data_IF_235925803322
#
_entry.id   IF_235925803322
#
_cell.length_a   1.000
_cell.length_b   1.000
_cell.length_c   1.000
_cell.angle_alpha   90.00
_cell.angle_beta   90.00
_cell.angle_gamma   90.00
#
_symmetry.space_group_name_H-M   'P 1'
#
loop_
_entity.id
_entity.type
_entity.pdbx_description
1 polymer ?
#
# COMPACT_ATOMS: atom_id res chain seq x y z
N UNK A 1 40.33 31.49 39.02
CA UNK A 1 39.84 30.46 37.72
C UNK A 1 39.46 29.88 38.46
N UNK A 2 38.10 29.62 38.18
CA UNK A 2 36.91 28.52 38.76
C UNK A 2 36.67 27.40 38.02
N UNK A 3 36.58 26.54 38.44
CA UNK A 3 36.32 25.09 38.09
C UNK A 3 35.00 25.43 37.21
N UNK A 4 34.40 24.71 35.69
CA UNK A 4 33.61 24.30 35.00
C UNK A 4 32.87 23.06 35.79
N UNK A 5 31.69 23.06 36.07
CA UNK A 5 30.69 22.21 36.41
C UNK A 5 30.28 21.67 35.44
N UNK A 6 30.64 20.03 35.48
CA UNK A 6 30.21 19.40 34.09
C UNK A 6 28.29 18.90 34.24
N UNK A 7 27.19 19.13 33.42
CA UNK A 7 26.23 18.94 33.91
C UNK A 7 26.06 16.92 33.94
N UNK A 8 25.34 17.16 35.01
CA UNK A 8 24.81 15.38 35.38
C UNK A 8 23.80 14.99 34.97
N UNK A 9 24.05 13.82 33.48
CA UNK A 9 22.82 13.25 32.95
C UNK A 9 22.11 12.47 33.87
N UNK A 10 20.71 12.38 34.35
CA UNK A 10 20.16 12.13 35.04
C UNK A 10 19.15 11.15 34.19
N UNK A 11 19.48 10.02 33.83
CA UNK A 11 18.99 8.44 32.87
C UNK A 11 17.73 8.26 33.61
N UNK A 12 16.53 8.75 33.31
CA UNK A 12 15.35 7.79 33.83
C UNK A 12 15.36 6.68 33.52
N UNK A 13 15.05 5.22 34.29
CA UNK A 13 15.49 4.04 33.85
C UNK A 13 13.64 3.83 33.55
N UNK A 14 13.00 3.63 32.19
CA UNK A 14 11.64 3.00 31.69
C UNK A 14 11.37 2.04 32.64
N UNK A 15 10.35 1.70 33.09
CA UNK A 15 9.81 0.20 33.41
C UNK A 15 9.03 -0.63 32.56
N UNK A 16 9.84 -1.80 32.61
CA UNK A 16 9.73 -2.40 31.53
C UNK A 16 7.79 -3.15 32.05
N UNK A 17 6.49 -3.20 31.12
CA UNK A 17 5.59 -3.29 31.88
C UNK A 17 5.73 -5.18 31.71
N UNK A 18 5.84 -6.22 32.27
CA UNK A 18 5.84 -7.48 32.06
C UNK A 18 4.25 -7.98 31.88
N UNK A 19 3.80 -9.00 30.91
CA UNK A 19 2.44 -9.21 30.32
C UNK A 19 2.42 -10.71 30.88
N UNK A 20 1.45 -10.56 32.14
CA UNK A 20 1.16 -12.00 32.73
C UNK A 20 1.15 -13.30 31.16
N UNK A 21 1.36 -14.58 31.88
CA UNK A 21 1.19 -15.25 31.11
C UNK A 21 0.26 -16.02 31.33
N UNK A 22 -0.24 -16.55 30.02
CA UNK A 22 -1.43 -17.22 29.97
C UNK A 22 -1.06 -19.00 30.58
N UNK A 23 -2.02 -19.42 31.55
CA UNK A 23 -1.98 -20.69 31.79
C UNK A 23 -2.32 -21.67 30.73
N UNK A 24 -1.80 -22.93 30.40
CA UNK A 24 -1.78 -23.95 29.40
C UNK A 24 -3.03 -24.76 30.51
N UNK A 25 -3.91 -24.98 29.70
CA UNK A 25 -4.99 -26.01 30.27
C UNK A 25 -4.64 -26.91 29.27
N UNK A 26 -3.95 -28.20 29.88
CA UNK A 26 -4.36 -29.29 29.07
C UNK A 26 -5.52 -30.70 29.94
N UNK A 27 -6.45 -30.60 28.64
CA UNK A 27 -6.98 -31.94 28.75
C UNK A 27 -7.03 -33.01 27.46
N UNK A 28 -7.02 -34.21 28.56
CA UNK A 28 -7.34 -35.30 27.93
C UNK A 28 -8.26 -36.22 27.26
N UNK A 29 -7.95 -37.03 26.27
CA UNK A 29 -9.21 -37.54 25.53
C UNK A 29 -10.17 -38.43 26.14
N UNK A 30 -11.62 -38.40 26.20
CA UNK A 30 -12.20 -39.83 26.35
C UNK A 30 -12.84 -40.03 25.40
N UNK A 31 -12.82 -41.21 24.94
CA UNK A 31 -13.32 -42.27 24.17
C UNK A 31 -15.17 -42.43 24.59
N UNK A 32 -15.90 -43.11 24.31
CA UNK A 32 -16.32 -43.93 24.05
C UNK A 32 -18.03 -43.77 23.03
N UNK A 33 -17.68 -44.99 22.58
CA UNK A 33 -18.83 -45.67 21.79
C UNK A 33 -20.36 -45.22 21.12
N UNK A 34 -20.16 -45.39 20.07
CA UNK A 34 -21.39 -46.23 18.77
C UNK A 34 -23.12 -46.46 19.78
N UNK A 35 -24.02 -45.43 18.75
CA UNK A 35 -25.07 -46.51 18.64
C UNK A 35 -25.65 -45.79 17.50
N UNK A 36 -25.68 -46.62 15.98
CA UNK A 36 -26.60 -46.74 14.69
C UNK A 36 -27.84 -46.67 15.04
N UNK A 37 -29.00 -46.11 14.29
CA UNK A 37 -30.03 -46.11 13.35
C UNK A 37 -30.86 -45.32 13.39
N UNK A 38 -30.62 -45.22 12.14
CA UNK A 38 -32.04 -44.46 10.97
C UNK A 38 -32.87 -42.85 11.23
N UNK A 39 -32.79 -42.32 10.50
CA UNK A 39 -33.90 -41.81 9.89
C UNK A 39 -33.13 -40.60 8.68
N UNK A 40 -33.76 -41.47 7.70
CA UNK A 40 -33.36 -40.41 6.46
C UNK A 40 -35.20 -40.15 6.22
N UNK A 41 -35.05 -38.49 6.01
CA UNK A 41 -36.32 -38.37 5.45
C UNK A 41 -36.50 -36.66 6.42
N UNK A 42 -35.57 -35.70 6.28
CA UNK A 42 -35.50 -34.30 6.37
C UNK A 42 -34.52 -33.57 6.01
N UNK A 43 -34.16 -33.17 4.82
CA UNK A 43 -32.65 -32.87 4.53
C UNK A 43 -33.11 -32.22 3.27
N UNK A 44 -34.46 -31.88 2.96
CA UNK A 44 -34.80 -31.27 1.62
C UNK A 44 -35.62 -29.53 1.46
N UNK A 45 -35.74 -29.01 2.78
CA UNK A 45 -36.34 -27.86 2.94
C UNK A 45 -35.51 -26.53 3.59
N UNK A 46 -34.08 -27.13 4.01
CA UNK A 46 -33.41 -25.68 4.94
C UNK A 46 -32.57 -25.30 4.01
N UNK A 47 -32.38 -25.50 2.29
CA UNK A 47 -31.90 -24.67 1.56
C UNK A 47 -31.96 -23.74 0.85
N UNK A 48 -33.31 -23.36 1.06
CA UNK A 48 -34.07 -22.52 0.27
C UNK A 48 -34.26 -21.34 0.75
N UNK A 49 -33.72 -21.17 2.37
CA UNK A 49 -34.02 -20.28 3.68
C UNK A 49 -32.23 -19.66 3.20
N UNK A 50 -31.44 -20.04 3.18
CA UNK A 50 -30.46 -19.40 3.73
C UNK A 50 -30.05 -18.57 2.50
N UNK A 51 -30.39 -18.57 1.52
CA UNK A 51 -29.92 -17.73 0.01
C UNK A 51 -30.80 -16.39 0.33
N UNK A 52 -31.77 -15.79 0.98
CA UNK A 52 -32.30 -14.47 1.04
C UNK A 52 -31.72 -13.68 1.78
N UNK A 53 -30.58 -14.23 2.84
CA UNK A 53 -29.96 -13.11 4.01
C UNK A 53 -28.84 -12.61 3.58
N UNK A 54 -27.71 -13.30 2.49
CA UNK A 54 -26.49 -12.93 2.18
C UNK A 54 -26.43 -11.13 2.22
N UNK A 55 -26.37 -10.68 3.24
CA UNK A 55 -26.29 -9.18 3.26
C UNK A 55 -25.12 -8.52 2.15
N UNK A 56 -25.38 -8.20 0.94
CA UNK A 56 -24.66 -7.80 0.08
C UNK A 56 -23.17 -7.12 0.41
N UNK A 57 -21.80 -7.82 0.53
CA UNK A 57 -20.85 -6.99 1.23
C UNK A 57 -20.79 -5.68 0.42
N UNK A 58 -20.45 -4.78 1.16
CA UNK A 58 -20.03 -3.57 0.39
C UNK A 58 -18.85 -3.33 -0.25
N UNK A 59 -19.30 -3.10 -1.82
CA UNK A 59 -18.18 -3.86 -2.94
C UNK A 59 -17.01 -3.02 -2.52
N UNK A 60 -15.08 -3.78 -2.79
CA UNK A 60 -14.34 -2.84 -2.24
C UNK A 60 -14.35 -1.66 -3.06
N UNK A 61 -13.81 -0.64 -2.50
CA UNK A 61 -13.52 0.99 -2.61
C UNK A 61 -12.70 0.96 -4.29
N UNK A 62 -11.54 0.35 -4.41
CA UNK A 62 -11.04 -0.32 -5.49
C UNK A 62 -12.16 -0.82 -6.84
N UNK A 63 -13.20 -1.75 -6.79
CA UNK A 63 -14.09 -2.07 -7.54
C UNK A 63 -15.17 -0.51 -7.90
N UNK A 64 -15.48 0.71 -6.89
CA UNK A 64 -16.04 1.55 -7.19
C UNK A 64 -14.95 2.64 -7.84
N UNK A 65 -13.79 2.93 -8.10
CA UNK A 65 -13.28 3.83 -8.44
C UNK A 65 -12.79 3.60 -9.79
N UNK A 66 -13.31 4.56 -10.94
CA UNK A 66 -13.09 4.51 -12.35
C UNK A 66 -11.99 4.83 -12.17
N UNK A 67 -10.94 3.90 -13.44
CA UNK A 67 -9.68 3.92 -13.78
C UNK A 67 -9.29 5.19 -14.71
N UNK A 68 -9.07 6.42 -14.03
CA UNK A 68 -8.85 7.03 -14.80
C UNK A 68 -7.10 7.06 -14.64
N UNK A 69 -6.85 7.30 -16.50
CA UNK A 69 -5.59 7.57 -16.93
C UNK A 69 -4.61 9.14 -16.39
N UNK A 70 -3.48 9.17 -16.12
CA UNK A 70 -2.83 10.32 -15.76
C UNK A 70 -2.91 11.39 -16.66
N UNK A 71 -2.91 12.51 -16.29
CA UNK A 71 -2.44 13.66 -17.59
C UNK A 71 -1.49 14.00 -18.09
N UNK A 72 -1.66 13.83 -19.30
CA UNK A 72 -0.85 13.81 -19.82
C UNK A 72 0.42 15.18 -20.17
N UNK A 73 1.51 15.26 -19.72
CA UNK A 73 2.36 16.75 -19.20
C UNK A 73 3.42 16.29 -20.63
N UNK A 74 3.60 17.53 -20.79
CA UNK A 74 5.17 17.80 -21.85
C UNK A 74 5.86 17.48 -21.59
N UNK A 75 7.03 16.31 -22.16
CA UNK A 75 8.06 15.82 -21.85
C UNK A 75 9.33 16.52 -21.07
N UNK A 76 9.26 17.78 -21.82
CA UNK A 76 10.41 18.99 -21.18
C UNK A 76 9.85 19.40 -19.18
N UNK A 77 8.38 19.74 -19.41
CA UNK A 77 8.32 19.97 -18.46
C UNK A 77 8.34 18.75 -17.26
N UNK A 78 7.58 17.33 -17.46
CA UNK A 78 7.75 16.19 -16.54
C UNK A 78 9.27 16.16 -16.32
N UNK A 79 10.17 16.06 -17.55
CA UNK A 79 11.96 16.18 -17.23
C UNK A 79 12.35 17.38 -16.51
N UNK A 80 11.77 18.40 -16.17
CA UNK A 80 11.95 19.68 -15.39
C UNK A 80 11.59 19.40 -13.79
N UNK A 81 10.31 18.33 -13.68
CA UNK A 81 9.88 18.67 -12.39
C UNK A 81 10.24 17.26 -11.58
N UNK A 82 10.62 16.09 -12.50
CA UNK A 82 11.36 15.17 -12.31
C UNK A 82 13.16 15.31 -11.78
N UNK A 83 13.79 16.48 -12.34
CA UNK A 83 15.08 16.68 -12.10
C UNK A 83 15.33 17.29 -10.35
N UNK A 84 13.64 18.16 -10.38
CA UNK A 84 14.15 19.04 -9.33
C UNK A 84 13.12 18.30 -8.33
N UNK A 85 12.75 17.23 -8.27
CA UNK A 85 12.13 16.11 -7.22
C UNK A 85 13.47 15.35 -6.86
N UNK A 86 13.97 14.95 -7.95
CA UNK A 86 15.33 13.83 -8.11
C UNK A 86 16.97 14.81 -6.93
N UNK A 87 16.81 16.35 -6.90
CA UNK A 87 17.59 16.97 -6.56
C UNK A 87 17.19 17.40 -5.13
N UNK A 88 16.06 17.30 -4.49
CA UNK A 88 15.61 17.17 -3.05
C UNK A 88 15.67 16.14 -2.30
N UNK A 89 15.08 15.07 -3.13
CA UNK A 89 15.06 13.34 -2.32
C UNK A 89 15.89 12.73 -3.66
N UNK A 90 17.01 12.39 -3.28
CA UNK A 90 17.68 11.66 -4.32
C UNK A 90 18.04 10.14 -4.41
N UNK A 91 17.50 10.08 -3.16
CA UNK A 91 17.13 8.43 -2.72
C UNK A 91 15.95 8.21 -2.71
N UNK A 92 15.24 8.68 -3.50
CA UNK A 92 13.53 8.59 -3.73
C UNK A 92 13.38 7.54 -5.35
N UNK A 93 14.26 8.34 -5.64
CA UNK A 93 14.03 7.37 -7.66
C UNK A 93 15.61 7.40 -7.95
N UNK A 94 16.47 6.27 -6.98
CA UNK A 94 17.92 6.04 -7.93
C UNK A 94 17.17 5.10 -8.79
N UNK A 95 18.41 4.53 -9.64
CA UNK A 95 18.75 4.07 -10.98
C UNK A 95 17.60 2.16 -10.35
N UNK A 96 18.39 1.79 -9.11
CA UNK A 96 17.37 0.24 -8.13
C UNK A 96 15.86 0.77 -7.85
N UNK A 97 15.90 2.19 -7.30
CA UNK A 97 14.54 2.07 -6.72
C UNK A 97 13.36 2.92 -7.21
N UNK A 98 13.78 3.50 -8.58
CA UNK A 98 12.94 4.06 -8.71
C UNK A 98 11.54 3.65 -9.47
N UNK A 99 11.39 2.32 -9.47
CA UNK A 99 9.67 1.52 -9.58
C UNK A 99 9.58 0.94 -8.37
N UNK A 100 10.09 0.79 -7.55
CA UNK A 100 9.72 0.66 -5.98
C UNK A 100 8.43 1.09 -5.66
N UNK A 101 7.45 0.59 -5.07
CA UNK A 101 6.24 0.97 -4.29
C UNK A 101 6.48 2.08 -3.01
N UNK A 102 5.98 3.38 -3.29
CA UNK A 102 6.24 4.49 -2.60
C UNK A 102 5.26 4.20 -1.49
N UNK A 103 5.46 5.25 0.02
CA UNK A 103 4.50 5.17 1.18
C UNK A 103 3.41 5.62 0.65
N UNK A 104 2.67 4.77 1.82
CA UNK A 104 0.34 5.40 1.79
C UNK A 104 1.12 6.88 2.07
N UNK A 105 0.13 7.95 1.91
CA UNK A 105 0.68 9.12 2.40
C UNK A 105 1.76 9.75 2.08
N UNK A 106 2.74 9.16 1.39
CA UNK A 106 3.66 9.91 1.07
C UNK A 106 3.53 11.89 0.62
N UNK A 107 2.33 12.21 -0.27
CA UNK A 107 2.13 13.36 -0.58
C UNK A 107 1.89 14.23 0.70
N UNK A 108 1.23 14.08 1.87
CA UNK A 108 1.47 14.31 3.65
C UNK A 108 2.82 14.85 4.07
N UNK A 109 4.08 13.84 3.66
CA UNK A 109 4.99 13.26 3.95
C UNK A 109 5.80 14.91 3.29
N UNK A 110 5.63 14.94 1.64
CA UNK A 110 5.82 16.53 1.35
C UNK A 110 5.53 17.29 1.52
N UNK A 111 4.57 17.31 1.58
CA UNK A 111 3.55 18.81 1.92
C UNK A 111 4.00 19.28 3.48
N UNK A 112 4.41 18.79 4.61
CA UNK A 112 5.09 18.61 5.68
C UNK A 112 6.47 18.91 5.19
N UNK A 113 7.42 18.07 4.53
CA UNK A 113 8.76 19.05 4.57
C UNK A 113 8.92 20.35 3.57
N UNK A 114 7.86 20.78 3.25
CA UNK A 114 7.96 21.81 2.12
C UNK A 114 7.53 22.92 2.96
N UNK A 115 6.71 22.63 4.18
CA UNK A 115 6.39 23.54 4.97
C UNK A 115 7.56 23.82 6.22
N UNK A 116 8.51 22.82 6.70
CA UNK A 116 9.40 22.67 7.79
C UNK A 116 10.26 23.19 6.68
N UNK A 117 10.68 22.94 4.97
CA UNK A 117 11.60 24.05 4.29
C UNK A 117 11.21 24.69 3.39
N UNK A 118 10.67 26.16 3.61
CA UNK A 118 10.56 26.80 2.94
C UNK A 118 11.53 27.69 1.49
N UNK A 119 12.57 27.09 1.60
CA UNK A 119 13.71 27.73 0.49
C UNK A 119 14.01 26.85 -0.15
N UNK A 120 13.46 25.44 -0.10
CA UNK A 120 13.32 24.33 -1.23
C UNK A 120 12.51 24.77 -2.77
N UNK A 121 13.42 24.94 -3.64
CA UNK A 121 12.50 24.81 -4.72
C UNK A 121 12.02 23.77 -5.51
N UNK A 122 10.87 23.47 -4.75
CA UNK A 122 10.05 22.39 -5.47
C UNK A 122 8.50 22.84 -5.38
N UNK A 123 7.55 22.77 -6.05
CA UNK A 123 5.98 23.11 -5.31
C UNK A 123 5.77 21.53 -5.39
N UNK A 124 4.15 21.59 -4.70
CA UNK A 124 3.55 20.34 -4.64
C UNK A 124 2.74 20.01 -5.95
N UNK A 125 2.39 20.94 -6.75
CA UNK A 125 2.02 20.15 -8.55
C UNK A 125 3.61 19.92 -9.03
N UNK A 126 4.64 20.75 -9.04
CA UNK A 126 5.70 19.70 -9.58
C UNK A 126 5.89 18.25 -9.29
N UNK A 127 5.33 18.39 -7.90
CA UNK A 127 5.70 16.86 -7.49
C UNK A 127 4.81 16.06 -7.37
N UNK A 128 3.68 16.54 -7.78
CA UNK A 128 2.19 15.58 -8.58
C UNK A 128 2.71 15.72 -9.61
N UNK A 129 3.24 16.09 -10.34
CA UNK A 129 3.60 16.08 -12.14
C UNK A 129 4.30 14.44 -11.77
N UNK A 130 5.84 14.50 -11.20
CA UNK A 130 6.89 13.51 -11.45
C UNK A 130 6.19 12.40 -11.00
N UNK A 131 5.50 12.72 -9.43
CA UNK A 131 4.70 11.09 -9.47
C UNK A 131 3.59 10.64 -9.96
N UNK A 132 2.95 11.46 -10.62
CA UNK A 132 1.85 10.83 -11.64
C UNK A 132 2.49 10.43 -12.46
N UNK A 133 3.52 10.99 -13.65
CA UNK A 133 4.05 9.98 -14.53
C UNK A 133 5.08 8.73 -13.76
N UNK A 134 5.43 9.03 -12.75
CA UNK A 134 6.71 7.55 -12.43
C UNK A 134 6.12 6.24 -11.76
N UNK A 135 4.78 6.76 -10.85
CA UNK A 135 3.44 5.97 -10.27
C UNK A 135 3.09 5.20 -11.48
N UNK A 136 2.55 5.51 -12.24
CA UNK A 136 1.98 5.09 -13.59
C UNK A 136 2.86 4.39 -14.40
N UNK A 137 4.07 4.17 -14.43
CA UNK A 137 4.75 3.38 -15.30
C UNK A 137 4.57 2.07 -14.68
N UNK A 138 4.89 0.99 -15.82
CA UNK A 138 4.60 -0.33 -16.13
C UNK A 138 5.23 -1.21 -14.78
N UNK A 139 6.49 -0.88 -15.12
CA UNK A 139 7.42 -1.72 -13.86
C UNK A 139 7.06 -1.25 -12.50
N UNK A 140 6.53 -0.10 -12.18
CA UNK A 140 5.92 0.38 -10.72
C UNK A 140 4.49 -0.07 -10.54
N UNK A 141 3.59 -0.60 -11.62
CA UNK A 141 2.23 -1.24 -11.38
C UNK A 141 2.57 -2.80 -10.98
N UNK A 142 3.55 -2.79 -11.60
CA UNK A 142 4.21 -4.64 -11.37
C UNK A 142 4.34 -4.38 -10.26
N UNK A 143 5.43 -3.79 -9.93
CA UNK A 143 5.69 -3.91 -8.34
C UNK A 143 4.83 -3.72 -7.47
N UNK A 144 3.80 -2.74 -7.65
CA UNK A 144 2.68 -2.99 -6.91
C UNK A 144 1.67 -4.04 -7.10
N UNK A 145 1.67 -5.28 -7.68
CA UNK A 145 0.56 -6.02 -7.44
C UNK A 145 0.96 -6.88 -6.46
N UNK A 146 2.36 -7.03 -6.17
CA UNK A 146 3.04 -7.79 -5.02
C UNK A 146 2.44 -7.92 -3.99
N UNK A 147 1.21 -8.34 -3.03
CA UNK A 147 0.49 -8.38 -1.85
C UNK A 147 1.74 -8.31 -0.52
N UNK A 148 2.32 -7.49 0.35
CA UNK A 148 3.26 -7.84 1.09
C UNK A 148 4.93 -6.83 0.45
N UNK A 149 4.43 -6.21 -0.78
CA UNK A 149 5.84 -5.88 -1.35
C UNK A 149 6.27 -4.60 -0.36
N UNK A 150 7.41 -4.06 0.00
CA UNK A 150 7.84 -3.34 0.65
C UNK A 150 7.63 -1.88 -0.17
N UNK A 151 6.99 -1.00 1.00
CA UNK A 151 6.84 0.40 0.50
C UNK A 151 8.03 1.26 1.20
N UNK A 152 8.95 2.58 0.39
CA UNK A 152 9.12 3.36 0.88
C UNK A 152 9.04 4.51 1.25
N UNK A 153 9.78 5.37 1.62
CA UNK A 153 9.37 6.91 1.89
C UNK A 153 10.31 7.55 1.32
N UNK A 154 10.19 8.72 1.33
CA UNK A 154 11.46 10.42 0.52
C UNK A 154 12.63 9.82 0.66
N UNK A 155 12.92 9.09 1.52
CA UNK A 155 14.38 8.86 2.02
C UNK A 155 14.82 7.44 1.87
N UNK A 156 14.05 6.72 1.02
CA UNK A 156 14.47 5.35 0.53
C UNK A 156 14.08 4.22 1.24
N UNK A 157 14.01 4.64 2.54
CA UNK A 157 13.60 3.63 3.77
C UNK A 157 12.77 2.82 4.00
N UNK A 158 12.26 1.40 4.22
CA UNK A 158 11.57 0.97 4.36
C UNK A 158 10.36 1.21 5.30
N UNK A 159 9.25 1.29 4.99
CA UNK A 159 8.14 2.64 5.16
C UNK A 159 6.56 1.87 5.16
N UNK A 160 6.43 0.08 5.96
CA UNK A 160 5.12 0.01 5.27
C UNK A 160 5.22 -1.52 4.46
N UNK A 161 3.92 -1.77 3.78
CA UNK A 161 3.78 -3.16 2.89
C UNK A 161 2.59 -2.73 1.82
N UNK A 162 2.55 -3.52 0.95
CA UNK A 162 1.51 -2.98 -0.39
C UNK A 162 0.40 -4.02 0.43
N UNK A 163 -0.85 -3.52 0.78
CA UNK A 163 -1.72 -4.17 1.03
C UNK A 163 -2.55 -5.04 0.11
N UNK A 164 -3.24 -6.21 -0.05
CA UNK A 164 -4.10 -6.78 -0.92
C UNK A 164 -4.60 -5.94 -1.90
N UNK A 165 -5.86 -4.75 -1.30
CA UNK A 165 -6.37 -3.92 -1.88
C UNK A 165 -5.45 -2.94 -2.99
N UNK A 166 -4.41 -2.63 -2.50
CA UNK A 166 -3.81 -2.08 -3.50
C UNK A 166 -2.90 -2.85 -4.57
N UNK A 167 -2.46 -4.09 -4.03
CA UNK A 167 -2.34 -5.18 -5.11
C UNK A 167 -3.50 -5.46 -6.36
N UNK A 168 -4.34 -5.84 -5.79
CA UNK A 168 -5.67 -5.72 -6.94
C UNK A 168 -6.12 -4.50 -7.27
N UNK A 169 -5.92 -3.42 -7.33
CA UNK A 169 -6.13 -1.95 -7.76
C UNK A 169 -4.95 -1.58 -9.04
N UNK A 170 -3.48 -1.90 -8.96
CA UNK A 170 -2.68 -2.39 -9.31
C UNK A 170 -2.63 -3.12 -10.40
N UNK A 171 -3.27 -4.26 -10.44
CA UNK A 171 -3.60 -5.43 -11.67
C UNK A 171 -4.84 -4.78 -12.15
N UNK A 172 -5.75 -4.18 -11.90
CA UNK A 172 -6.66 -3.87 -12.53
C UNK A 172 -6.02 -2.45 -13.43
N UNK A 173 -5.34 -2.21 -13.17
CA UNK A 173 -5.13 -0.43 -14.28
C UNK A 173 -4.16 -1.45 -14.92
N UNK A 174 -3.16 -2.34 -14.98
CA UNK A 174 -2.50 -2.81 -15.60
C UNK A 174 -3.24 -3.88 -16.80
N UNK A 175 -3.94 -4.08 -16.39
CA UNK A 175 -5.45 -4.80 -17.52
C UNK A 175 -6.16 -3.96 -18.37
N UNK A 176 -6.32 -2.51 -18.01
CA UNK A 176 -7.07 -1.42 -18.29
C UNK A 176 -6.30 -1.11 -19.17
N UNK A 177 -4.71 -0.40 -18.89
CA UNK A 177 -3.41 -0.57 -20.06
C UNK A 177 -3.68 -1.08 -21.31
N UNK A 178 -3.41 -3.00 -20.83
CA UNK A 178 -3.44 -3.82 -22.03
C UNK A 178 -4.41 -3.78 -22.92
N UNK A 179 -5.58 -3.83 -22.13
CA UNK A 179 -7.05 -3.24 -23.46
C UNK A 179 -7.06 -2.46 -24.29
N UNK A 180 -6.36 -0.85 -23.88
CA UNK A 180 -6.69 0.51 -24.20
C UNK A 180 -5.23 -0.08 -25.40
N UNK A 181 -3.84 -0.40 -25.52
CA UNK A 181 -2.79 -0.46 -26.21
C UNK A 181 -3.36 -1.29 -27.51
N UNK A 182 -4.30 -2.63 -27.05
CA UNK A 182 -4.54 -3.80 -27.73
C UNK A 182 -5.52 -2.99 -28.77
N UNK A 183 -6.52 -2.15 -28.17
CA UNK A 183 -7.15 -1.42 -29.02
C UNK A 183 -6.92 -0.16 -29.96
N UNK A 184 -5.96 0.06 -29.51
CA UNK A 184 -4.93 1.41 -30.51
C UNK A 184 -4.77 0.45 -31.68
N UNK A 185 -3.88 -0.72 -31.67
CA UNK A 185 -3.23 -1.09 -32.36
C UNK A 185 -4.27 -1.73 -33.30
N UNK A 186 -5.26 -2.14 -32.75
CA UNK A 186 -6.06 -2.41 -33.95
C UNK A 186 -6.95 -1.48 -34.76
N UNK A 187 -7.28 -0.16 -34.17
CA UNK A 187 -7.49 0.96 -35.33
C UNK A 187 -5.93 1.46 -35.84
N UNK A 188 -5.13 1.05 -35.91
CA UNK A 188 -3.90 1.56 -36.74
C UNK A 188 -4.34 0.22 -37.82
N UNK A 189 -4.45 -1.08 -37.78
CA UNK A 189 -4.50 -2.32 -38.86
C UNK A 189 -5.41 -1.95 -39.73
N UNK A 190 -6.20 -1.45 -39.52
CA UNK A 190 -7.74 -1.15 -40.79
C UNK A 190 -8.12 0.20 -40.70
#
# INVERSE_FOLDING_TARGET
MQPKKTPVIVVKKRRVLVMPENPVVNEKPQEVQKSAVNENKKVQKKDAVAEKTRKKQPRPWYLKKQITFPQKYPKEYFEKCFNKVRAVFPELWTDEKKNLPLKSGILQDVEKYLADNPDVDLTIEEWNCAVQVMTFRWQYLQNCTVPGATRYDLYGKPAGTVKKAHATYAQLVLDARKKASEKKQLKRKG
#
